data_IF_980726956753
#
_entry.id   IF_980726956753
#
_cell.length_a   1.000
_cell.length_b   1.000
_cell.length_c   1.000
_cell.angle_alpha   90.00
_cell.angle_beta   90.00
_cell.angle_gamma   90.00
#
_symmetry.space_group_name_H-M   'P 1'
#
loop_
_entity.id
_entity.type
_entity.pdbx_description
1 polymer ?
#
# COMPACT_ATOMS: atom_id res chain seq x y z
N UNK A 1 47.71 -52.05 -85.25
CA UNK A 1 47.05 -53.37 -85.39
C UNK A 1 45.96 -52.49 -85.50
N UNK A 2 45.22 -52.07 -86.56
CA UNK A 2 44.63 -52.44 -87.37
C UNK A 2 43.38 -52.48 -87.28
N UNK A 3 42.36 -51.28 -87.60
CA UNK A 3 41.93 -51.58 -89.34
C UNK A 3 40.88 -53.10 -89.58
N UNK A 4 39.48 -52.55 -88.50
CA UNK A 4 38.21 -53.68 -89.52
C UNK A 4 37.13 -52.94 -87.82
N UNK A 5 36.62 -52.22 -88.06
CA UNK A 5 35.25 -52.80 -89.14
C UNK A 5 34.33 -51.28 -89.89
N UNK A 6 34.74 -51.04 -90.86
CA UNK A 6 34.01 -50.08 -91.71
C UNK A 6 33.67 -51.71 -92.55
N UNK A 7 32.25 -51.51 -93.28
CA UNK A 7 32.22 -52.16 -94.62
C UNK A 7 31.33 -53.53 -94.05
N UNK A 8 30.01 -53.96 -93.58
CA UNK A 8 29.06 -54.52 -94.05
C UNK A 8 27.79 -53.81 -94.42
N UNK A 9 27.60 -52.97 -95.53
CA UNK A 9 26.25 -52.96 -95.96
C UNK A 9 25.88 -53.79 -96.26
N UNK A 10 24.90 -54.64 -95.61
CA UNK A 10 23.87 -55.11 -96.31
C UNK A 10 22.41 -54.79 -96.25
N UNK A 11 21.76 -54.92 -97.45
CA UNK A 11 20.32 -54.19 -97.96
C UNK A 11 19.38 -54.26 -96.64
N UNK A 12 19.51 -53.17 -95.88
CA UNK A 12 18.25 -53.21 -94.75
C UNK A 12 16.81 -52.86 -94.79
N UNK A 13 16.54 -53.61 -94.76
CA UNK A 13 14.61 -53.41 -95.50
C UNK A 13 14.39 -52.29 -94.34
N UNK A 14 13.74 -50.89 -94.82
CA UNK A 14 13.77 -49.82 -93.91
C UNK A 14 12.93 -50.22 -92.93
N UNK A 15 12.16 -50.92 -92.91
CA UNK A 15 11.33 -51.49 -91.63
C UNK A 15 12.26 -52.34 -90.69
N UNK A 16 13.16 -53.20 -90.61
CA UNK A 16 13.98 -53.76 -89.84
C UNK A 16 15.11 -52.60 -88.93
N UNK A 17 15.04 -51.66 -89.28
CA UNK A 17 15.74 -50.10 -88.28
C UNK A 17 14.93 -49.87 -87.15
N UNK A 18 13.28 -49.94 -87.99
CA UNK A 18 12.28 -49.28 -87.00
C UNK A 18 11.47 -50.22 -86.10
N UNK A 19 11.60 -51.65 -86.67
CA UNK A 19 11.31 -52.57 -85.61
C UNK A 19 12.38 -53.31 -85.13
N UNK A 20 13.31 -53.49 -84.03
CA UNK A 20 14.08 -54.08 -83.68
C UNK A 20 13.96 -55.74 -83.19
N UNK A 21 14.55 -56.57 -83.00
CA UNK A 21 14.48 -57.84 -83.10
C UNK A 21 13.23 -58.45 -81.53
N UNK A 22 12.52 -58.76 -81.57
CA UNK A 22 11.77 -59.13 -80.20
C UNK A 22 12.50 -59.20 -78.69
N UNK A 23 13.55 -60.28 -79.04
CA UNK A 23 14.61 -59.89 -78.10
C UNK A 23 15.12 -59.01 -77.55
N UNK A 24 15.01 -58.09 -78.09
CA UNK A 24 16.17 -56.86 -77.61
C UNK A 24 15.22 -56.39 -76.93
N UNK A 25 13.56 -56.11 -77.32
CA UNK A 25 12.43 -55.60 -76.69
C UNK A 25 12.19 -56.21 -75.50
N UNK A 26 12.60 -57.42 -75.55
CA UNK A 26 12.20 -58.38 -74.03
C UNK A 26 13.30 -57.86 -73.04
N UNK A 27 14.67 -57.69 -73.12
CA UNK A 27 15.87 -57.60 -72.36
C UNK A 27 15.59 -56.07 -72.06
N UNK A 28 15.28 -55.07 -73.01
CA UNK A 28 15.18 -53.89 -72.51
C UNK A 28 14.41 -53.62 -71.52
N UNK A 29 12.82 -54.47 -71.77
CA UNK A 29 11.56 -54.28 -70.72
C UNK A 29 11.73 -55.16 -69.82
N UNK A 30 12.78 -56.19 -69.54
CA UNK A 30 13.40 -56.72 -68.32
C UNK A 30 14.39 -55.75 -67.34
N UNK A 31 15.09 -54.83 -68.67
CA UNK A 31 16.04 -54.01 -67.40
C UNK A 31 15.27 -53.16 -67.10
N UNK A 32 14.63 -52.20 -67.99
CA UNK A 32 13.80 -51.20 -67.17
C UNK A 32 12.15 -51.73 -65.96
N UNK A 33 11.92 -52.96 -66.35
CA UNK A 33 11.11 -53.41 -65.12
C UNK A 33 12.37 -53.46 -63.65
N UNK A 34 13.21 -53.92 -64.01
CA UNK A 34 14.09 -54.41 -62.69
C UNK A 34 14.42 -52.46 -62.35
N UNK A 35 15.11 -52.08 -63.25
CA UNK A 35 14.80 -50.31 -62.72
C UNK A 35 13.65 -49.80 -62.18
N UNK A 36 12.30 -49.71 -62.42
CA UNK A 36 11.23 -49.48 -61.91
C UNK A 36 10.84 -50.72 -60.33
N UNK A 37 11.26 -51.23 -60.76
CA UNK A 37 10.94 -52.27 -59.24
C UNK A 37 12.35 -51.72 -58.23
N UNK A 38 13.30 -51.50 -58.47
CA UNK A 38 14.65 -50.58 -57.34
C UNK A 38 14.25 -49.49 -57.16
N UNK A 39 13.65 -48.67 -58.60
CA UNK A 39 13.25 -47.05 -57.89
C UNK A 39 12.15 -46.64 -57.22
N UNK A 40 11.21 -47.82 -57.55
CA UNK A 40 9.65 -48.05 -56.42
C UNK A 40 9.69 -48.50 -55.02
N UNK A 41 10.53 -49.39 -54.58
CA UNK A 41 10.85 -50.35 -53.32
C UNK A 41 12.33 -49.16 -52.95
N UNK A 42 12.70 -48.46 -53.27
CA UNK A 42 14.41 -48.06 -52.71
C UNK A 42 13.74 -46.17 -52.70
N UNK A 43 12.93 -45.81 -53.86
CA UNK A 43 13.26 -44.25 -54.23
C UNK A 43 11.59 -43.71 -54.00
N UNK A 44 10.60 -44.20 -53.67
CA UNK A 44 9.64 -43.78 -53.53
C UNK A 44 9.42 -43.81 -51.71
N UNK A 45 10.00 -44.97 -51.04
CA UNK A 45 9.82 -44.59 -49.52
C UNK A 45 10.45 -43.68 -49.07
N UNK A 46 11.83 -42.97 -49.49
CA UNK A 46 12.22 -41.64 -49.26
C UNK A 46 11.66 -40.89 -49.43
N UNK A 47 11.55 -40.57 -50.35
CA UNK A 47 10.73 -39.25 -50.81
C UNK A 47 9.39 -39.36 -50.01
N UNK A 48 8.53 -40.03 -49.55
CA UNK A 48 7.51 -40.45 -48.87
C UNK A 48 8.11 -39.99 -46.98
N UNK A 49 9.28 -40.43 -47.28
CA UNK A 49 9.46 -40.30 -45.77
C UNK A 49 10.11 -38.90 -45.15
N UNK A 50 10.72 -38.38 -46.11
CA UNK A 50 10.89 -36.86 -45.91
C UNK A 50 10.10 -35.61 -46.13
N UNK A 51 8.48 -36.17 -46.82
CA UNK A 51 7.36 -35.28 -46.82
C UNK A 51 6.68 -35.63 -46.00
N UNK A 52 6.44 -36.83 -44.73
CA UNK A 52 6.15 -37.04 -43.42
C UNK A 52 6.81 -36.38 -42.42
N UNK A 53 8.12 -36.46 -42.84
CA UNK A 53 8.91 -35.21 -41.94
C UNK A 53 8.59 -34.32 -41.59
N UNK A 54 8.55 -33.34 -42.97
CA UNK A 54 8.08 -31.70 -43.36
C UNK A 54 6.54 -31.92 -42.65
N UNK A 55 5.62 -32.50 -43.11
CA UNK A 55 4.36 -32.49 -42.37
C UNK A 55 4.05 -32.41 -41.03
N UNK A 56 5.48 -33.35 -40.72
CA UNK A 56 5.21 -33.48 -38.95
C UNK A 56 5.61 -31.99 -38.20
N UNK A 57 6.84 -31.68 -39.11
CA UNK A 57 7.26 -30.57 -38.52
C UNK A 57 6.25 -29.27 -38.36
N UNK A 58 5.59 -29.42 -39.63
CA UNK A 58 4.79 -28.24 -39.50
C UNK A 58 3.78 -28.41 -38.50
N UNK A 59 3.36 -29.40 -38.71
CA UNK A 59 1.76 -29.62 -37.59
C UNK A 59 2.39 -29.12 -36.37
N UNK A 60 3.70 -30.07 -35.69
CA UNK A 60 4.44 -29.57 -34.80
C UNK A 60 4.44 -28.27 -34.58
N UNK A 61 4.77 -27.26 -35.30
CA UNK A 61 5.19 -25.88 -35.33
C UNK A 61 3.39 -24.97 -35.73
N UNK A 62 2.75 -25.91 -36.09
CA UNK A 62 1.52 -25.09 -35.93
C UNK A 62 0.57 -24.99 -34.49
N UNK A 63 1.21 -26.27 -34.08
CA UNK A 63 0.51 -26.79 -32.58
C UNK A 63 1.24 -26.08 -31.66
N UNK A 64 2.35 -25.97 -31.54
CA UNK A 64 3.44 -24.61 -31.00
C UNK A 64 3.21 -23.78 -30.94
N UNK A 65 2.75 -23.16 -32.05
CA UNK A 65 2.41 -21.93 -32.27
C UNK A 65 0.76 -21.44 -31.81
N UNK A 66 -0.13 -22.33 -31.75
CA UNK A 66 -1.27 -21.94 -31.39
C UNK A 66 -1.44 -21.76 -29.97
N UNK A 67 -0.75 -23.39 -29.01
CA UNK A 67 -0.37 -23.41 -27.62
C UNK A 67 0.39 -21.46 -27.32
N UNK A 68 1.24 -21.91 -27.82
CA UNK A 68 1.46 -20.43 -27.58
C UNK A 68 0.71 -18.90 -27.50
N UNK A 69 -0.09 -18.74 -28.40
CA UNK A 69 -1.34 -17.77 -28.75
C UNK A 69 -2.02 -17.85 -27.37
N UNK A 70 -2.45 -19.18 -27.39
CA UNK A 70 -3.35 -19.55 -26.20
C UNK A 70 -2.76 -19.05 -24.62
N UNK A 71 -1.86 -19.25 -24.49
CA UNK A 71 -0.63 -19.24 -23.25
C UNK A 71 -0.29 -17.96 -23.27
N UNK A 72 -0.29 -16.81 -24.02
CA UNK A 72 -0.51 -15.28 -24.35
C UNK A 72 -1.66 -15.30 -24.17
N UNK A 73 -2.42 -15.39 -24.66
CA UNK A 73 -4.13 -14.80 -24.45
C UNK A 73 -4.22 -15.07 -22.87
N UNK A 74 -4.07 -15.94 -22.27
CA UNK A 74 -4.53 -16.72 -21.05
C UNK A 74 -3.69 -15.74 -19.87
N UNK A 75 -2.24 -15.50 -20.37
CA UNK A 75 -1.20 -14.63 -19.39
C UNK A 75 -1.51 -13.05 -19.47
N UNK A 76 -2.25 -12.85 -20.53
CA UNK A 76 -2.87 -11.46 -20.80
C UNK A 76 -3.97 -11.19 -20.03
N UNK A 77 -5.10 -12.37 -19.95
CA UNK A 77 -6.43 -12.43 -19.05
C UNK A 77 -5.73 -12.02 -17.84
N UNK A 78 -4.91 -12.97 -17.31
CA UNK A 78 -4.79 -13.57 -15.96
C UNK A 78 -3.77 -11.53 -15.21
N UNK A 79 -3.08 -11.22 -16.29
CA UNK A 79 -2.55 -9.93 -15.78
C UNK A 79 -3.27 -8.99 -15.71
N UNK A 80 -4.49 -8.46 -16.68
CA UNK A 80 -5.69 -7.98 -16.63
C UNK A 80 -6.18 -7.94 -15.21
N UNK A 81 -6.76 -9.14 -14.69
CA UNK A 81 -7.21 -9.52 -13.82
C UNK A 81 -6.77 -9.26 -12.26
N UNK A 82 -5.10 -9.29 -12.25
CA UNK A 82 -4.32 -8.69 -11.14
C UNK A 82 -4.20 -7.27 -11.43
N UNK A 83 -4.38 -6.60 -12.23
CA UNK A 83 -4.08 -5.44 -12.29
C UNK A 83 -5.78 -4.60 -11.92
N UNK A 84 -6.93 -5.46 -12.31
CA UNK A 84 -8.27 -4.86 -11.49
C UNK A 84 -8.54 -5.39 -9.97
N UNK A 85 -7.73 -6.20 -9.63
CA UNK A 85 -8.03 -6.62 -8.34
C UNK A 85 -6.98 -6.00 -7.37
N UNK A 86 -5.35 -5.35 -8.08
CA UNK A 86 -4.25 -4.62 -7.18
C UNK A 86 -5.17 -3.06 -7.13
N UNK A 87 -5.86 -2.87 -8.10
CA UNK A 87 -6.48 -1.07 -8.23
C UNK A 87 -8.06 -1.50 -7.38
N UNK A 88 -8.61 -2.50 -7.42
CA UNK A 88 -10.05 -2.63 -6.24
C UNK A 88 -9.01 -2.34 -4.53
N UNK A 89 -8.05 -3.39 -4.90
CA UNK A 89 -7.24 -3.58 -3.16
C UNK A 89 -6.77 -2.05 -3.28
N UNK A 90 -6.06 -1.89 -3.71
CA UNK A 90 -5.68 0.05 -3.44
C UNK A 90 -6.37 1.45 -3.48
N UNK A 91 -7.86 1.00 -3.60
CA UNK A 91 -8.97 1.89 -3.66
C UNK A 91 -9.35 1.27 -2.40
N UNK A 92 -9.45 0.29 -1.99
CA UNK A 92 -9.65 -0.10 -0.22
C UNK A 92 -9.33 0.35 0.69
N UNK A 93 -7.17 0.18 0.43
CA UNK A 93 -6.80 0.66 1.19
C UNK A 93 -6.44 2.28 1.22
N UNK A 94 -6.94 2.92 0.34
CA UNK A 94 -6.56 4.14 0.71
C UNK A 94 -8.81 4.87 1.07
N UNK A 95 -9.64 3.94 1.16
CA UNK A 95 -11.00 3.90 1.63
C UNK A 95 -10.52 4.02 2.89
N UNK A 96 -9.86 2.77 3.46
CA UNK A 96 -9.55 2.32 5.19
C UNK A 96 -9.15 3.54 5.67
N UNK A 97 -7.59 4.33 5.07
CA UNK A 97 -6.77 5.09 5.41
C UNK A 97 -7.43 6.15 5.46
N UNK A 98 -8.08 6.64 4.87
CA UNK A 98 -9.60 8.23 5.01
C UNK A 98 -10.00 8.29 6.29
N UNK A 99 -10.60 7.24 6.23
CA UNK A 99 -11.54 6.55 7.38
C UNK A 99 -10.88 6.46 8.49
N UNK A 100 -9.90 6.37 8.99
CA UNK A 100 -8.79 5.93 9.90
C UNK A 100 -8.20 7.25 10.40
N UNK A 101 -7.93 8.40 9.24
CA UNK A 101 -7.68 9.59 9.55
C UNK A 101 -8.82 9.95 10.16
N UNK A 102 -9.77 10.30 9.85
CA UNK A 102 -10.98 10.83 10.33
C UNK A 102 -11.47 10.21 12.21
N UNK A 103 -11.19 9.49 12.17
CA UNK A 103 -11.58 8.87 13.53
C UNK A 103 -10.52 9.16 14.54
N UNK A 104 -8.50 8.95 13.92
CA UNK A 104 -7.63 9.55 14.81
C UNK A 104 -8.39 10.85 14.84
N UNK A 105 -8.54 11.73 13.94
CA UNK A 105 -9.00 13.32 14.29
C UNK A 105 -10.08 13.78 15.23
N UNK A 106 -11.28 12.92 14.91
CA UNK A 106 -12.39 12.83 15.73
C UNK A 106 -11.95 12.62 16.89
N UNK A 107 -11.01 11.51 17.56
CA UNK A 107 -10.66 10.70 19.07
C UNK A 107 -9.67 12.18 19.18
N UNK A 108 -8.59 12.48 18.83
CA UNK A 108 -7.78 13.38 19.29
C UNK A 108 -8.22 14.55 19.60
N UNK A 109 -9.55 15.56 18.65
CA UNK A 109 -10.24 16.83 19.47
C UNK A 109 -11.29 15.98 20.77
N UNK A 110 -12.01 15.22 20.29
CA UNK A 110 -12.24 14.44 21.67
C UNK A 110 -11.45 14.18 23.21
N UNK A 111 -10.03 13.85 23.01
CA UNK A 111 -9.18 14.04 24.11
C UNK A 111 -8.91 15.53 24.65
N UNK A 112 -8.79 16.31 23.22
CA UNK A 112 -8.41 17.59 23.42
C UNK A 112 -9.40 18.55 23.99
N UNK A 113 -10.82 18.27 24.10
CA UNK A 113 -11.80 18.88 24.57
C UNK A 113 -11.68 18.37 25.93
N UNK A 114 -11.97 17.29 26.47
CA UNK A 114 -11.77 16.48 27.49
C UNK A 114 -10.80 17.31 28.27
N UNK A 115 -9.70 17.13 27.96
CA UNK A 115 -8.55 17.85 28.83
C UNK A 115 -8.51 19.34 28.93
N UNK A 116 -9.00 19.74 27.71
CA UNK A 116 -9.24 21.44 28.09
C UNK A 116 -10.21 21.71 29.31
N UNK A 117 -11.41 20.71 29.17
CA UNK A 117 -12.42 20.83 30.17
C UNK A 117 -11.82 20.37 31.93
N UNK A 118 -10.84 19.54 31.61
CA UNK A 118 -10.10 19.37 33.10
C UNK A 118 -9.47 20.41 33.34
N UNK A 119 -8.85 20.97 32.31
CA UNK A 119 -7.53 22.15 33.14
C UNK A 119 -8.48 23.13 33.18
N UNK A 120 -9.34 23.62 32.92
CA UNK A 120 -10.25 24.65 33.11
C UNK A 120 -11.05 24.98 34.77
N UNK A 121 -11.24 23.27 34.82
CA UNK A 121 -11.98 22.86 36.04
C UNK A 121 -11.01 22.98 37.35
N UNK A 122 -9.51 22.62 37.02
CA UNK A 122 -8.61 22.69 37.87
C UNK A 122 -8.26 24.32 38.06
N UNK A 123 -8.19 24.87 36.75
CA UNK A 123 -8.02 26.12 36.83
C UNK A 123 -9.14 27.05 37.69
N UNK A 124 -10.17 26.95 37.49
CA UNK A 124 -11.57 27.57 38.32
C UNK A 124 -11.26 27.04 39.78
N UNK A 125 -11.24 25.78 40.21
CA UNK A 125 -10.56 25.27 41.88
C UNK A 125 -9.25 25.93 42.27
N UNK A 126 -8.72 26.17 41.33
CA UNK A 126 -6.86 26.79 42.06
C UNK A 126 -7.76 28.58 42.15
N UNK A 127 -8.14 29.10 41.33
CA UNK A 127 -8.44 30.88 41.30
C UNK A 127 -9.27 30.79 42.65
N UNK A 128 -10.73 29.78 43.21
CA UNK A 128 -11.45 29.67 44.48
C UNK A 128 -10.75 29.75 45.11
N UNK A 129 -9.53 28.78 45.48
CA UNK A 129 -8.56 28.57 46.71
C UNK A 129 -7.62 29.77 46.83
N UNK A 130 -7.34 30.31 45.61
CA UNK A 130 -6.26 31.45 46.02
C UNK A 130 -7.41 32.81 46.10
N UNK A 131 -8.56 32.59 45.64
CA UNK A 131 -9.39 34.01 46.20
C UNK A 131 -9.37 34.03 48.16
N UNK A 132 -9.70 32.92 48.29
CA UNK A 132 -9.95 32.23 49.66
C UNK A 132 -9.00 32.72 50.38
N UNK A 133 -7.56 32.43 50.03
CA UNK A 133 -6.87 32.95 50.80
C UNK A 133 -6.31 34.26 50.64
N UNK A 134 -6.38 35.12 49.48
CA UNK A 134 -6.39 36.58 49.31
C UNK A 134 -7.01 36.99 50.39
N UNK A 135 -8.19 36.70 50.11
CA UNK A 135 -9.53 37.15 51.37
C UNK A 135 -9.24 37.34 53.29
N UNK A 136 -8.36 36.32 53.52
CA UNK A 136 -7.87 35.54 54.60
C UNK A 136 -6.78 36.55 54.71
N UNK A 137 -5.72 37.00 53.81
CA UNK A 137 -4.72 37.86 53.90
C UNK A 137 -4.64 39.18 54.04
N UNK A 138 -6.14 40.10 53.24
CA UNK A 138 -6.93 41.07 53.31
C UNK A 138 -7.18 41.36 54.44
N UNK A 139 -7.70 40.04 54.70
CA UNK A 139 -8.36 40.47 56.60
C UNK A 139 -7.46 40.63 57.80
N UNK A 140 -6.63 39.53 57.38
CA UNK A 140 -5.46 40.49 58.25
C UNK A 140 -4.61 41.76 58.11
N UNK A 141 -4.47 41.94 56.73
CA UNK A 141 -3.74 43.13 56.71
C UNK A 141 -4.72 44.61 57.02
N UNK A 142 -5.92 44.31 56.70
CA UNK A 142 -6.72 45.06 57.33
C UNK A 142 -7.43 45.20 59.24
N UNK A 143 -7.06 44.60 59.34
CA UNK A 143 -7.35 44.27 61.20
C UNK A 143 -5.46 44.78 61.75
N UNK A 144 -4.79 44.87 61.18
CA UNK A 144 -3.32 45.49 61.20
C UNK A 144 -3.51 46.71 61.25
N UNK A 145 -4.13 47.20 60.12
CA UNK A 145 -4.09 49.30 60.22
C UNK A 145 -4.97 49.27 60.79
N UNK A 146 -6.51 48.61 60.91
CA UNK A 146 -7.45 49.49 61.88
C UNK A 146 -6.77 49.67 63.36
N UNK A 147 -5.72 48.36 63.77
CA UNK A 147 -5.42 48.64 65.11
C UNK A 147 -4.54 49.67 64.92
N UNK A 148 -3.31 49.57 64.37
CA UNK A 148 -2.71 50.64 64.29
C UNK A 148 -3.26 52.07 64.22
N UNK A 149 -4.10 52.44 63.55
CA UNK A 149 -5.17 53.56 63.85
C UNK A 149 -5.86 53.71 64.69
N UNK A 150 -5.99 52.95 65.31
CA UNK A 150 -7.03 52.89 66.88
C UNK A 150 -5.80 53.28 67.60
N UNK A 151 -4.57 52.90 67.40
CA UNK A 151 -3.97 53.03 68.45
C UNK A 151 -2.74 54.63 68.43
N UNK A 152 -3.22 55.51 66.84
CA UNK A 152 -2.64 56.43 66.78
C UNK A 152 -4.16 57.36 67.38
N UNK A 153 -5.56 57.69 66.96
CA UNK A 153 -6.12 58.06 67.73
C UNK A 153 -6.27 57.94 69.12
N UNK A 154 -6.45 56.75 69.89
CA UNK A 154 -5.95 56.75 71.66
C UNK A 154 -4.45 57.63 72.02
N UNK A 155 -3.52 57.27 71.59
CA UNK A 155 -2.41 57.82 71.48
C UNK A 155 -2.73 59.27 71.48
N UNK A 156 -3.58 59.98 70.24
CA UNK A 156 -3.51 61.39 70.21
C UNK A 156 -4.35 62.16 71.41
N UNK A 157 -5.10 61.04 71.45
CA UNK A 157 -6.62 61.62 72.88
C UNK A 157 -6.40 61.50 74.19
N UNK A 158 -4.87 60.58 74.57
CA UNK A 158 -4.29 60.60 75.73
C UNK A 158 -3.57 61.80 76.09
N UNK A 159 -2.86 62.51 74.93
CA UNK A 159 -2.37 63.91 74.77
C UNK A 159 -2.90 64.50 75.28
N UNK A 160 -4.14 64.33 75.76
CA UNK A 160 -5.07 65.94 76.19
C UNK A 160 -5.04 65.49 77.87
N UNK A 161 -4.52 65.93 78.48
CA UNK A 161 -4.32 65.53 79.93
C UNK A 161 -5.73 65.83 80.74
N UNK A 162 -6.60 66.83 80.52
CA UNK A 162 -8.05 66.87 81.11
C UNK A 162 -9.26 65.78 80.00
N UNK A 163 -9.08 65.07 79.50
CA UNK A 163 -9.36 63.53 79.23
C UNK A 163 -8.98 62.62 79.70
N UNK A 164 -8.23 62.76 80.04
CA UNK A 164 -7.13 61.21 80.33
C UNK A 164 -7.67 61.33 82.13
N UNK A 165 -7.22 62.76 83.27
CA UNK A 165 -7.84 62.59 84.57
C UNK A 165 -9.42 62.25 84.62
N UNK A 166 -10.15 62.61 83.79
CA UNK A 166 -12.00 62.77 83.94
C UNK A 166 -11.80 60.70 83.17
N UNK A 167 -11.17 60.21 82.84
CA UNK A 167 -11.45 58.74 82.85
C UNK A 167 -10.77 58.03 83.70
N UNK A 168 -9.79 58.38 84.73
CA UNK A 168 -9.22 58.01 85.81
C UNK A 168 -9.95 58.08 86.81
N UNK A 169 -10.42 59.34 86.94
CA UNK A 169 -11.46 59.75 88.47
C UNK A 169 -12.57 58.81 88.05
N UNK A 170 -13.18 58.87 86.96
CA UNK A 170 -14.70 57.91 86.22
C UNK A 170 -14.10 55.98 86.78
N UNK A 171 -13.04 55.54 86.61
CA UNK A 171 -12.60 54.46 87.01
C UNK A 171 -12.59 53.95 88.29
N UNK A 172 -12.07 55.24 89.68
CA UNK A 172 -11.30 55.13 90.07
C UNK A 172 -12.92 55.42 91.27
N UNK A 173 -14.23 56.22 90.69
CA UNK A 173 -15.26 56.13 91.26
C UNK A 173 -16.32 54.78 90.83
N UNK A 174 -16.00 53.80 90.03
CA UNK A 174 -16.49 52.47 89.55
C UNK A 174 -15.68 51.50 90.45
N UNK A 175 -14.53 51.32 90.83
CA UNK A 175 -14.11 50.53 91.65
C UNK A 175 -14.32 51.02 93.48
N UNK A 176 -14.48 52.01 93.85
CA UNK A 176 -14.79 52.31 94.70
C UNK A 176 -16.68 52.15 94.95
N UNK A 177 -17.37 52.09 94.33
CA UNK A 177 -18.77 51.21 94.13
C UNK A 177 -18.86 50.27 94.18
N UNK A 178 -17.71 49.45 93.06
CA UNK A 178 -17.37 47.72 93.07
C UNK A 178 -17.43 47.44 94.72
N UNK A 179 -16.34 48.00 95.36
CA UNK A 179 -15.79 47.72 96.76
C UNK A 179 -16.91 47.67 98.05
N UNK A 180 -17.32 49.07 97.52
CA UNK A 180 -18.69 49.11 98.84
C UNK A 180 -20.18 48.67 98.43
N UNK A 181 -19.97 47.50 97.84
CA UNK A 181 -21.20 46.97 97.08
C UNK A 181 -21.10 45.20 97.70
N UNK A 182 -19.68 44.74 98.38
CA UNK A 182 -19.42 43.62 99.26
C UNK A 182 -19.31 43.61 100.37
#
# INVERSE_FOLDING_TARGET
MFAAVFSAESSVNGIEVIVPPLYEIFYAALAALIIAVAVGIFGLPKIYAKLDERAADIEDGLQAAQKAREDRAAAEREREALLRQAQVEAHEIRDRAADEAKRIIAQAREDAQSEATRITELAERQIEAERQAAEISLRSDVGMLATELAEKIVGEHLKNTRLTARVVNRFLDDLEKETTSA
#
